data_IF_822914195496
#
_entry.id   IF_822914195496
#
_cell.length_a   1.000
_cell.length_b   1.000
_cell.length_c   1.000
_cell.angle_alpha   90.00
_cell.angle_beta   90.00
_cell.angle_gamma   90.00
#
_symmetry.space_group_name_H-M   'P 1'
#
loop_
_entity.id
_entity.type
_entity.pdbx_description
1 polymer ?
#
# COMPACT_ATOMS: atom_id res chain seq x y z
N UNK A 1 10.49 -15.03 -6.60
CA UNK A 1 10.32 -15.25 -5.56
C UNK A 1 9.94 -14.04 -4.81
N UNK A 2 8.81 -14.61 -4.24
CA UNK A 2 7.61 -14.10 -3.46
C UNK A 2 8.33 -13.11 -2.15
N UNK A 3 8.01 -11.95 -2.19
CA UNK A 3 8.72 -10.85 -1.58
C UNK A 3 7.72 -10.98 0.19
N UNK A 4 6.57 -11.33 -0.05
CA UNK A 4 6.00 -11.34 1.32
C UNK A 4 6.87 -12.82 2.13
N UNK A 5 7.38 -13.75 1.75
CA UNK A 5 7.84 -14.51 2.26
C UNK A 5 9.41 -14.75 2.39
N UNK A 6 9.60 -13.39 1.50
CA UNK A 6 10.76 -13.10 1.89
C UNK A 6 11.32 -12.33 3.26
N UNK A 7 10.49 -11.85 3.31
CA UNK A 7 10.04 -10.60 4.65
C UNK A 7 9.87 -11.78 5.88
N UNK A 8 8.85 -12.84 6.05
CA UNK A 8 8.21 -13.39 7.00
C UNK A 8 9.73 -14.42 7.31
N UNK A 9 10.64 -15.05 6.71
CA UNK A 9 11.74 -15.71 6.78
C UNK A 9 12.81 -14.82 7.20
N UNK A 10 13.24 -13.14 7.43
CA UNK A 10 13.79 -12.53 7.36
C UNK A 10 13.03 -12.43 9.14
N UNK A 11 12.03 -12.08 9.45
CA UNK A 11 11.35 -12.16 10.05
C UNK A 11 11.50 -13.10 11.07
N UNK A 12 11.42 -14.17 11.02
CA UNK A 12 11.47 -15.48 11.70
C UNK A 12 12.80 -15.93 11.74
N UNK A 13 13.71 -15.48 11.31
CA UNK A 13 15.45 -15.77 11.12
C UNK A 13 15.83 -14.92 12.19
N UNK A 14 14.86 -13.55 12.22
CA UNK A 14 15.24 -12.71 13.64
C UNK A 14 14.86 -13.16 14.72
N UNK A 15 13.65 -13.93 14.88
CA UNK A 15 13.00 -14.11 16.57
C UNK A 15 13.66 -14.77 16.82
N UNK A 16 14.05 -14.92 18.16
CA UNK A 16 14.52 -15.89 19.56
C UNK A 16 13.42 -16.68 19.36
N UNK A 17 13.45 -17.92 20.27
CA UNK A 17 12.51 -19.05 20.65
C UNK A 17 11.99 -18.39 21.89
N UNK A 18 12.34 -17.26 22.60
CA UNK A 18 11.39 -16.87 23.93
C UNK A 18 10.36 -15.80 23.55
N UNK A 19 10.90 -15.05 22.08
CA UNK A 19 9.92 -14.00 21.41
C UNK A 19 9.04 -14.62 20.75
N UNK A 20 9.11 -16.04 20.01
CA UNK A 20 8.27 -17.11 19.32
C UNK A 20 7.05 -17.43 20.42
N UNK A 21 7.85 -17.86 21.65
CA UNK A 21 6.60 -18.54 22.40
C UNK A 21 6.00 -16.77 22.97
N UNK A 22 6.32 -15.72 22.86
CA UNK A 22 5.69 -14.29 23.11
C UNK A 22 4.50 -14.43 22.38
N UNK A 23 5.10 -14.15 21.06
CA UNK A 23 4.17 -13.98 20.00
C UNK A 23 2.94 -15.40 20.37
N UNK A 24 3.31 -16.35 20.29
CA UNK A 24 2.24 -17.57 20.59
C UNK A 24 1.07 -17.27 21.74
N UNK A 25 1.99 -16.63 22.80
CA UNK A 25 1.14 -16.31 23.57
C UNK A 25 0.33 -15.05 23.69
N UNK A 26 0.67 -14.60 22.99
CA UNK A 26 -0.68 -13.31 22.61
C UNK A 26 -1.70 -13.97 21.04
N UNK A 27 -0.87 -14.77 20.44
CA UNK A 27 -1.91 -15.68 19.86
C UNK A 27 -2.83 -16.27 20.07
N UNK A 28 -3.24 -16.71 21.81
CA UNK A 28 -3.22 -18.03 22.18
C UNK A 28 -4.78 -17.06 22.21
N UNK A 29 -5.42 -16.05 21.96
CA UNK A 29 -6.72 -15.48 22.28
C UNK A 29 -7.43 -15.55 20.20
N UNK A 30 -6.50 -15.77 19.49
CA UNK A 30 -7.15 -15.63 17.97
C UNK A 30 -6.88 -17.26 17.28
N UNK A 31 -5.92 -18.35 17.87
CA UNK A 31 -5.54 -19.07 17.67
C UNK A 31 -5.78 -20.55 18.54
N UNK A 32 -6.37 -21.52 18.12
CA UNK A 32 -6.87 -22.57 19.20
C UNK A 32 -5.05 -23.54 19.36
N UNK A 33 -5.17 -23.99 20.96
CA UNK A 33 -3.41 -24.25 21.73
C UNK A 33 -3.48 -24.94 21.36
N UNK A 34 -4.06 -26.50 20.16
CA UNK A 34 -3.17 -27.00 19.59
C UNK A 34 -2.31 -26.72 18.64
N UNK A 35 -2.59 -25.99 17.65
CA UNK A 35 -2.03 -25.63 16.37
C UNK A 35 -0.57 -24.43 16.86
N UNK A 36 -0.81 -23.80 18.18
CA UNK A 36 -0.05 -23.30 18.38
C UNK A 36 1.39 -23.87 18.69
N UNK A 37 0.94 -25.34 19.67
CA UNK A 37 2.14 -26.14 20.33
C UNK A 37 2.75 -26.84 19.43
N UNK A 38 2.05 -27.08 18.09
CA UNK A 38 2.92 -27.60 16.54
C UNK A 38 3.72 -26.44 16.01
N UNK A 39 3.35 -24.91 15.80
CA UNK A 39 4.43 -24.20 15.93
C UNK A 39 5.73 -24.33 16.19
N UNK A 40 6.73 -24.43 15.32
CA UNK A 40 8.28 -24.51 16.12
C UNK A 40 9.04 -23.39 15.19
N UNK A 41 8.81 -22.95 14.50
CA UNK A 41 9.36 -21.77 13.39
C UNK A 41 8.40 -20.41 13.63
N UNK A 42 8.86 -19.53 13.59
CA UNK A 42 7.91 -17.98 12.98
C UNK A 42 7.48 -18.39 11.81
N UNK A 43 7.70 -18.88 11.23
CA UNK A 43 7.25 -19.14 9.61
C UNK A 43 5.89 -19.87 9.56
N UNK A 44 6.11 -20.93 10.62
CA UNK A 44 4.73 -21.43 10.60
C UNK A 44 3.59 -21.37 11.57
N UNK A 45 3.60 -20.48 12.61
CA UNK A 45 2.95 -19.45 13.09
C UNK A 45 2.80 -18.01 12.04
N UNK A 46 3.43 -17.41 10.76
CA UNK A 46 3.20 -16.81 10.13
C UNK A 46 1.78 -17.59 8.84
N UNK A 47 2.44 -18.56 8.87
CA UNK A 47 1.49 -19.52 8.20
C UNK A 47 -0.02 -19.99 8.22
N UNK A 48 -0.09 -19.93 9.79
CA UNK A 48 -0.86 -20.43 10.49
C UNK A 48 -1.99 -18.72 10.67
N UNK A 49 -1.62 -17.72 10.77
CA UNK A 49 -2.30 -16.37 10.84
C UNK A 49 -2.69 -16.03 9.68
N UNK A 50 -1.79 -16.53 8.19
CA UNK A 50 -2.33 -16.36 6.87
C UNK A 50 -3.26 -17.01 6.65
N UNK A 51 -3.23 -18.29 6.85
CA UNK A 51 -4.80 -19.05 6.74
C UNK A 51 -5.89 -18.48 7.57
N UNK A 52 -6.17 -17.69 8.84
CA UNK A 52 -6.77 -17.01 9.70
C UNK A 52 -7.30 -15.59 8.98
N UNK A 53 -6.59 -15.65 7.42
CA UNK A 53 -6.66 -14.46 7.49
C UNK A 53 -6.59 -13.08 8.25
N UNK A 54 -5.51 -13.13 9.16
CA UNK A 54 -4.97 -12.09 10.61
C UNK A 54 -3.85 -11.44 10.44
N UNK A 55 -2.93 -12.13 9.17
CA UNK A 55 -1.99 -11.08 8.46
C UNK A 55 -2.27 -11.55 6.57
N UNK A 56 -1.84 -10.67 6.05
CA UNK A 56 -2.01 -10.70 4.88
C UNK A 56 -1.07 -9.86 3.86
N UNK A 57 -0.75 -10.06 2.90
CA UNK A 57 0.11 -8.98 2.10
C UNK A 57 -0.44 -7.80 2.32
N UNK A 58 -2.00 -6.98 2.50
CA UNK A 58 -2.21 -5.84 2.34
C UNK A 58 -2.95 -5.57 3.61
N UNK A 59 -2.30 -6.34 4.73
CA UNK A 59 -3.00 -6.83 6.14
C UNK A 59 -1.66 -7.07 7.00
N UNK A 60 -0.99 -6.51 7.69
CA UNK A 60 0.22 -6.54 8.35
C UNK A 60 -0.08 -5.79 9.49
N UNK A 61 -1.25 -4.84 10.10
CA UNK A 61 -1.29 -4.44 10.99
C UNK A 61 -1.47 -5.36 12.38
N UNK A 62 -2.02 -6.50 12.24
CA UNK A 62 -1.54 -7.56 13.74
C UNK A 62 0.07 -8.28 13.54
N UNK A 63 0.37 -8.70 12.64
CA UNK A 63 1.44 -8.28 12.77
C UNK A 63 2.46 -7.42 13.35
N UNK A 64 2.14 -6.19 13.17
CA UNK A 64 2.62 -5.28 13.95
C UNK A 64 2.78 -4.97 15.04
N UNK A 65 1.56 -5.29 15.71
CA UNK A 65 0.88 -5.28 16.76
C UNK A 65 1.58 -6.28 17.45
N UNK A 66 1.77 -7.86 17.12
CA UNK A 66 2.67 -8.71 17.37
C UNK A 66 4.17 -8.04 17.56
N UNK A 67 4.96 -7.57 16.95
CA UNK A 67 6.30 -7.15 17.10
C UNK A 67 6.74 -6.14 17.71
N UNK A 68 5.06 -5.27 17.83
CA UNK A 68 5.42 -4.06 19.10
C UNK A 68 5.76 -4.43 20.25
N UNK A 69 4.58 -5.74 21.18
CA UNK A 69 4.70 -6.39 22.36
C UNK A 69 5.29 -7.23 22.50
N UNK A 70 6.26 -7.75 21.65
CA UNK A 70 7.51 -8.44 22.07
C UNK A 70 8.71 -7.37 22.15
N UNK A 71 8.57 -6.34 21.51
CA UNK A 71 9.53 -4.99 22.16
C UNK A 71 10.60 -5.12 20.90
N UNK A 72 10.05 -5.50 19.26
CA UNK A 72 11.71 -5.64 18.90
C UNK A 72 11.00 -4.77 17.33
N UNK A 73 11.82 -3.39 17.71
CA UNK A 73 10.67 -2.28 17.09
C UNK A 73 12.07 -2.36 16.17
N UNK A 74 12.92 -3.48 15.36
CA UNK A 74 13.90 -3.49 14.30
C UNK A 74 13.16 -4.56 13.18
N UNK A 75 12.75 -5.35 13.97
CA UNK A 75 11.71 -5.90 12.79
C UNK A 75 10.59 -5.61 12.61
N UNK A 76 9.90 -4.44 13.25
CA UNK A 76 8.88 -3.81 13.17
C UNK A 76 8.89 -2.74 12.25
N UNK A 77 10.37 -1.93 11.76
CA UNK A 77 10.54 -1.25 11.01
C UNK A 77 10.76 -1.78 9.41
N UNK A 78 11.20 -2.88 9.85
CA UNK A 78 11.22 -3.85 8.33
C UNK A 78 9.70 -4.29 7.75
N UNK A 79 9.00 -4.57 8.91
CA UNK A 79 7.19 -4.77 8.26
C UNK A 79 6.96 -3.68 7.70
N UNK A 80 7.09 -2.25 8.46
CA UNK A 80 6.47 -0.82 7.83
C UNK A 80 6.99 -0.68 6.64
N UNK A 81 8.63 -0.92 6.16
CA UNK A 81 9.36 -0.54 5.52
C UNK A 81 8.75 -1.60 4.22
N UNK A 82 8.31 -2.89 4.35
CA UNK A 82 7.96 -3.64 3.36
C UNK A 82 6.11 -3.46 3.08
N UNK A 83 5.67 -2.57 4.36
CA UNK A 83 4.15 -2.38 3.83
C UNK A 83 4.21 -0.80 3.00
N UNK A 84 5.08 -0.06 3.05
CA UNK A 84 5.20 1.31 2.31
C UNK A 84 5.75 0.42 1.06
N UNK A 85 6.61 -0.36 0.70
CA UNK A 85 6.99 -1.08 -0.86
C UNK A 85 5.94 -1.78 -1.29
N UNK A 86 5.00 -2.50 -0.98
CA UNK A 86 4.32 -3.14 -1.13
C UNK A 86 2.81 -2.41 -1.42
N UNK A 87 2.29 -1.60 -0.41
CA UNK A 87 1.35 -0.65 -0.72
C UNK A 87 1.47 0.01 -2.37
N UNK A 88 2.79 0.09 -2.60
CA UNK A 88 3.41 0.68 -4.18
C UNK A 88 2.89 -0.63 -5.12
N UNK A 89 2.89 -2.05 -4.83
CA UNK A 89 2.77 -2.91 -5.72
C UNK A 89 1.34 -3.51 -5.85
N UNK A 90 0.32 -3.72 -4.61
CA UNK A 90 -1.18 -3.97 -4.37
C UNK A 90 -1.89 -3.14 -5.13
N UNK A 91 -1.65 -3.01 -6.46
CA UNK A 91 -2.75 -2.55 -7.73
C UNK A 91 -1.79 -3.33 -8.94
N UNK A 92 -2.16 -4.62 -8.72
CA UNK A 92 -1.45 -5.16 -10.10
C UNK A 92 -2.76 -5.70 -10.29
N UNK A 93 -3.19 -5.04 -10.81
CA UNK A 93 -4.54 -4.87 -12.31
C UNK A 93 -3.94 -3.88 -13.03
N UNK A 94 -2.73 -3.88 -13.78
CA UNK A 94 -1.84 -3.50 -14.71
C UNK A 94 -3.16 -2.93 -16.21
N UNK A 95 -4.60 -2.71 -15.28
CA UNK A 95 -5.09 -1.63 -16.51
C UNK A 95 -4.21 -1.24 -17.11
N UNK A 96 -4.58 -0.61 -18.69
CA UNK A 96 -3.79 0.11 -19.49
C UNK A 96 -3.36 1.40 -18.97
N UNK A 97 -3.38 2.08 -18.02
CA UNK A 97 -3.81 3.89 -17.55
C UNK A 97 -2.96 3.83 -16.47
N UNK A 98 -1.68 3.15 -16.50
CA UNK A 98 -0.75 3.47 -15.49
C UNK A 98 0.73 4.06 -16.58
N UNK A 99 0.76 4.07 -17.67
CA UNK A 99 1.27 4.60 -18.52
C UNK A 99 1.71 5.95 -18.52
N UNK A 100 -0.15 6.69 -18.59
CA UNK A 100 -0.61 8.28 -18.44
C UNK A 100 -0.06 8.73 -16.86
N UNK A 101 -0.26 8.15 -16.23
CA UNK A 101 0.00 8.42 -14.73
C UNK A 101 0.89 8.58 -14.54
N UNK A 102 2.19 7.78 -14.84
CA UNK A 102 3.48 8.06 -14.75
C UNK A 102 4.13 9.41 -15.39
N UNK A 103 3.69 9.36 -16.85
CA UNK A 103 3.97 10.67 -17.69
C UNK A 103 3.19 11.82 -16.71
N UNK A 104 2.01 11.94 -16.25
CA UNK A 104 1.05 13.30 -15.56
C UNK A 104 2.04 13.45 -14.26
N UNK A 105 2.21 12.56 -13.29
CA UNK A 105 2.92 12.54 -12.33
C UNK A 105 4.29 13.57 -12.79
N UNK A 106 4.72 13.13 -13.48
CA UNK A 106 6.33 13.93 -13.70
C UNK A 106 6.17 15.30 -13.87
N UNK A 107 5.36 15.58 -14.62
CA UNK A 107 4.58 16.68 -15.64
C UNK A 107 3.49 17.70 -14.59
N UNK A 108 2.82 17.28 -14.06
CA UNK A 108 1.75 17.68 -13.52
C UNK A 108 2.23 18.72 -12.23
N UNK A 109 3.40 17.98 -11.44
CA UNK A 109 3.48 18.70 -10.23
C UNK A 109 2.65 19.30 -9.01
N UNK A 110 3.27 20.51 -8.85
CA UNK A 110 2.33 21.42 -7.92
C UNK A 110 0.91 21.77 -8.91
N UNK A 111 0.16 21.23 -10.41
CA UNK A 111 -1.08 21.78 -10.26
C UNK A 111 -2.52 20.55 -10.06
N UNK A 112 -1.34 19.50 -9.30
CA UNK A 112 -2.46 18.50 -9.21
C UNK A 112 -3.95 18.66 -8.40
N UNK A 113 -3.56 19.65 -7.98
CA UNK A 113 -5.45 20.06 -7.13
C UNK A 113 -5.82 20.82 -8.26
N UNK A 114 -5.36 21.48 -9.42
CA UNK A 114 -6.46 22.27 -10.10
C UNK A 114 -6.84 21.21 -11.56
N UNK A 115 -5.89 20.00 -11.74
CA UNK A 115 -6.32 18.82 -12.76
C UNK A 115 -7.20 18.00 -11.75
N UNK A 116 -7.36 17.90 -10.36
CA UNK A 116 -8.32 17.05 -9.72
C UNK A 116 -10.02 17.09 -9.86
N UNK A 117 -9.78 18.99 -9.31
CA UNK A 117 -11.05 19.57 -9.58
C UNK A 117 -11.22 19.71 -11.12
N UNK A 118 -10.91 19.89 -12.18
CA UNK A 118 -11.41 19.45 -13.65
C UNK A 118 -11.65 17.95 -13.84
N UNK A 119 -10.95 17.30 -12.74
CA UNK A 119 -11.61 15.66 -13.21
C UNK A 119 -12.61 15.23 -12.47
N UNK A 120 -13.14 16.27 -11.33
CA UNK A 120 -14.59 16.58 -10.54
C UNK A 120 -14.69 15.61 -9.56
N UNK A 121 -13.28 16.03 -8.44
CA UNK A 121 -12.91 14.94 -7.14
C UNK A 121 -13.09 16.13 -6.41
N UNK A 122 -13.92 15.68 -5.49
CA UNK A 122 -14.54 16.46 -3.97
C UNK A 122 -13.09 17.63 -3.47
N UNK A 123 -13.34 18.26 -2.90
CA UNK A 123 -12.62 19.21 -2.13
C UNK A 123 -12.09 18.57 -1.31
N UNK A 124 -12.72 17.57 -0.42
CA UNK A 124 -12.27 16.82 1.05
C UNK A 124 -11.43 15.77 0.46
N UNK A 125 -11.87 15.20 -0.60
CA UNK A 125 -10.72 13.96 -0.76
C UNK A 125 -9.55 15.05 -1.58
N UNK A 126 -9.34 15.71 -2.08
CA UNK A 126 -8.09 16.82 -2.25
C UNK A 126 -6.88 16.84 -0.92
N UNK A 127 -8.15 17.47 0.14
CA UNK A 127 -7.48 17.74 1.29
C UNK A 127 -6.71 16.75 1.88
N UNK A 128 -7.13 15.62 1.99
CA UNK A 128 -7.30 14.59 2.83
C UNK A 128 -5.82 14.27 1.98
N UNK A 129 -4.92 14.24 0.68
CA UNK A 129 -4.24 13.51 0.25
C UNK A 129 -3.36 14.31 0.08
N UNK A 130 -3.69 15.69 0.20
CA UNK A 130 -2.52 17.10 0.75
C UNK A 130 -2.14 16.56 1.97
N UNK A 131 -2.83 16.38 3.07
CA UNK A 131 -2.15 16.49 4.58
C UNK A 131 -2.07 15.22 4.90
N UNK A 132 -2.03 14.01 3.50
CA UNK A 132 -1.30 12.66 3.64
C UNK A 132 -0.02 12.43 3.42
N UNK A 133 -0.06 13.35 2.35
CA UNK A 133 1.45 13.23 1.42
C UNK A 133 2.21 14.81 1.29
N UNK A 134 1.87 15.27 2.34
CA UNK A 134 2.74 17.03 1.82
C UNK A 134 4.00 17.14 1.81
N UNK A 135 4.68 15.86 1.44
CA UNK A 135 6.20 16.34 1.02
C UNK A 135 6.83 15.40 -0.16
N UNK A 136 5.79 14.63 -0.75
CA UNK A 136 6.12 14.09 -2.35
C UNK A 136 5.76 14.71 -3.03
N UNK A 137 5.44 15.95 -3.59
CA UNK A 137 5.01 16.15 -4.78
C UNK A 137 4.44 14.98 -6.11
N UNK A 138 5.13 14.21 -6.31
CA UNK A 138 4.76 12.90 -7.07
C UNK A 138 3.70 12.26 -6.32
N UNK A 139 4.39 11.73 -5.14
CA UNK A 139 3.44 10.95 -4.63
C UNK A 139 1.97 11.95 -4.60
N UNK A 140 1.93 12.90 -3.90
CA UNK A 140 0.60 13.86 -4.05
C UNK A 140 -0.36 13.58 -5.29
N UNK A 141 0.40 13.68 -6.18
CA UNK A 141 0.04 13.21 -7.73
C UNK A 141 -0.83 12.05 -7.90
N UNK A 142 -0.01 11.10 -7.84
CA UNK A 142 -0.37 9.89 -8.19
C UNK A 142 -1.74 9.19 -7.25
N UNK A 143 -1.26 9.33 -5.86
CA UNK A 143 -2.66 9.19 -4.79
C UNK A 143 -3.76 10.31 -4.89
N UNK A 144 -4.05 11.25 -5.64
CA UNK A 144 -5.41 12.24 -6.00
C UNK A 144 -5.38 11.02 -7.18
N UNK A 145 -4.89 10.70 -7.91
CA UNK A 145 -4.78 10.29 -9.70
C UNK A 145 -5.77 8.69 -9.48
N UNK A 146 -5.22 8.18 -8.09
CA UNK A 146 -6.00 6.97 -7.63
C UNK A 146 -6.95 7.17 -6.92
N UNK A 147 -7.38 8.06 -6.16
CA UNK A 147 -8.49 8.46 -5.35
C UNK A 147 -9.77 8.79 -6.64
N UNK A 148 -9.05 9.10 -7.18
CA UNK A 148 -10.30 9.85 -8.48
C UNK A 148 -10.59 8.54 -9.29
N UNK A 149 -9.90 7.50 -9.45
CA UNK A 149 -9.79 6.17 -10.15
C UNK A 149 -10.59 5.74 -9.38
N UNK A 150 -10.36 5.63 -7.91
CA UNK A 150 -11.43 4.58 -7.03
C UNK A 150 -13.07 5.08 -7.22
N UNK A 151 -12.80 6.92 -6.76
CA UNK A 151 -14.08 7.51 -6.96
C UNK A 151 -15.31 7.18 -8.16
N UNK A 152 -14.57 7.46 -9.24
CA UNK A 152 -14.91 7.03 -10.62
C UNK A 152 -15.87 5.77 -11.05
N UNK A 153 -14.62 5.01 -10.39
CA UNK A 153 -14.39 3.84 -10.82
C UNK A 153 -14.80 3.04 -12.58
N UNK A 154 -15.76 2.57 -12.60
CA UNK A 154 -16.01 2.07 -13.79
C UNK A 154 -16.12 3.01 -15.06
N UNK A 155 -16.50 4.18 -14.73
CA UNK A 155 -16.51 6.17 -14.91
C UNK A 155 -15.10 6.69 -15.39
N UNK A 156 -13.76 5.99 -14.81
CA UNK A 156 -13.00 6.48 -14.98
C UNK A 156 -11.91 5.86 -16.27
N UNK A 157 -11.74 7.23 -17.47
CA UNK A 157 -11.43 6.85 -18.94
C UNK A 157 -10.54 7.49 -18.72
N UNK A 158 -9.27 7.38 -19.66
CA UNK A 158 -8.00 8.58 -20.21
C UNK A 158 -8.81 9.69 -20.80
N UNK A 159 -10.25 9.10 -21.73
CA UNK A 159 -10.38 10.50 -22.29
C UNK A 159 -10.90 11.49 -21.21
N UNK A 160 -11.39 11.70 -20.05
CA UNK A 160 -11.44 12.27 -19.31
C UNK A 160 -10.04 12.77 -18.62
N UNK A 161 -8.94 12.11 -18.66
CA UNK A 161 -7.68 12.20 -18.14
C UNK A 161 -7.08 13.30 -19.01
N UNK A 162 -7.15 13.25 -20.58
CA UNK A 162 -7.24 14.22 -21.45
C UNK A 162 -7.66 15.57 -21.25
N UNK A 163 -8.93 15.40 -20.54
CA UNK A 163 -9.87 16.48 -20.80
C UNK A 163 -9.34 17.25 -19.77
N UNK A 164 -8.90 16.93 -18.71
CA UNK A 164 -8.52 17.43 -17.45
C UNK A 164 -7.30 17.75 -17.07
N UNK A 165 -6.40 17.05 -18.27
CA UNK A 165 -5.14 17.52 -18.66
C UNK A 165 -4.96 18.70 -19.59
N UNK A 166 -6.04 19.17 -20.43
CA UNK A 166 -5.99 20.28 -21.62
C UNK A 166 -6.76 21.13 -20.78
N UNK A 167 -7.40 20.92 -20.18
CA UNK A 167 -8.28 22.07 -18.91
C UNK A 167 -7.25 22.82 -18.24
N UNK A 168 -6.06 21.86 -17.66
CA UNK A 168 -5.07 22.33 -16.96
C UNK A 168 -3.77 23.00 -17.94
N UNK A 169 -3.73 23.19 -19.14
CA UNK A 169 -2.81 23.69 -20.35
C UNK A 169 -1.97 22.90 -20.17
N UNK A 170 -1.97 21.58 -19.65
CA UNK A 170 -1.11 20.69 -20.04
C UNK A 170 -1.26 19.35 -21.10
N UNK A 171 -1.13 20.27 -21.76
CA UNK A 171 -1.46 19.77 -23.27
C UNK A 171 -0.14 18.88 -23.93
N UNK A 172 1.21 19.17 -23.64
CA UNK A 172 2.12 18.20 -24.34
C UNK A 172 1.67 17.07 -23.56
N UNK A 173 1.08 16.85 -22.37
CA UNK A 173 1.15 15.86 -21.26
C UNK A 173 0.05 14.97 -21.96
N UNK A 174 -1.06 15.79 -22.38
CA UNK A 174 -2.45 14.91 -23.08
C UNK A 174 -2.25 14.37 -24.01
N UNK A 175 -1.10 14.78 -25.19
CA UNK A 175 -0.78 14.40 -26.68
C UNK A 175 0.37 13.01 -26.06
N UNK A 176 1.24 12.58 -24.69
CA UNK A 176 1.59 11.62 -24.49
C UNK A 176 1.16 10.91 -23.92
N UNK A 177 -0.03 11.21 -23.75
CA UNK A 177 -1.15 10.10 -23.17
C UNK A 177 -1.91 9.65 -23.33
N UNK A 178 -1.94 10.18 -24.46
CA UNK A 178 -3.07 9.74 -25.89
C UNK A 178 -2.34 9.03 -26.87
N UNK A 179 -0.93 8.70 -26.99
CA UNK A 179 -0.14 7.92 -27.77
C UNK A 179 -0.19 6.60 -27.24
#
# INVERSE_FOLDING_TARGET
VDRFLSLQLSISSGLSVTELDAMKFLCRDKIKKGKLEAVQMGLELFSILMERQLIAHNKLGFLKELLQHIGRGDLLSLVVQFEQRELHVQDDQPDEHEKPFDVICASVGREWKKLMRELGLPEVKLDKVEAAYRFDLEEEVFQALREWQKWKGKDAKVADLIKGLRGCNLNLVADKVEE
#
